data_IF_755236008575
#
_entry.id   IF_755236008575
#
_cell.length_a   1.000
_cell.length_b   1.000
_cell.length_c   1.000
_cell.angle_alpha   90.00
_cell.angle_beta   90.00
_cell.angle_gamma   90.00
#
_symmetry.space_group_name_H-M   'P 1'
#
loop_
_entity.id
_entity.type
_entity.pdbx_description
1 polymer ?
#
# COMPACT_ATOMS: atom_id res chain seq x y z
N UNK A 1 24.41 9.13 -24.29
CA UNK A 1 23.63 7.49 -23.86
C UNK A 1 23.41 7.17 -22.50
N UNK A 2 24.03 7.96 -21.68
CA UNK A 2 23.28 7.95 -19.96
C UNK A 2 22.63 8.59 -19.59
N UNK A 3 21.81 9.51 -19.49
CA UNK A 3 20.96 10.20 -19.44
C UNK A 3 19.73 9.61 -20.17
N UNK A 4 19.29 8.43 -21.06
CA UNK A 4 18.30 7.89 -21.47
C UNK A 4 18.38 6.41 -20.70
N UNK A 5 19.00 6.22 -19.98
CA UNK A 5 18.71 5.18 -18.89
C UNK A 5 18.63 5.51 -17.48
N UNK A 6 18.81 6.49 -16.99
CA UNK A 6 18.74 7.35 -15.91
C UNK A 6 16.91 7.72 -16.13
N UNK A 7 16.67 8.02 -17.33
CA UNK A 7 15.51 9.10 -17.51
C UNK A 7 14.45 7.22 -17.72
N UNK A 8 15.03 6.09 -18.27
CA UNK A 8 14.16 4.81 -18.35
C UNK A 8 13.64 4.31 -16.68
N UNK A 9 14.97 4.03 -16.15
CA UNK A 9 14.81 3.98 -14.76
C UNK A 9 13.84 4.89 -14.00
N UNK A 10 13.74 6.10 -13.98
CA UNK A 10 12.92 7.16 -13.11
C UNK A 10 11.45 6.81 -13.30
N UNK A 11 11.06 6.30 -14.66
CA UNK A 11 9.96 6.16 -15.39
C UNK A 11 9.49 5.20 -14.81
N UNK A 12 10.23 4.18 -14.84
CA UNK A 12 9.46 3.15 -13.76
C UNK A 12 9.55 2.91 -12.01
N UNK A 13 9.92 3.94 -11.40
CA UNK A 13 9.73 4.33 -10.03
C UNK A 13 7.97 4.07 -9.96
N UNK A 14 8.37 3.89 -8.52
CA UNK A 14 6.50 3.85 -8.10
C UNK A 14 6.45 5.37 -7.56
N UNK A 15 7.01 6.00 -7.93
CA UNK A 15 6.46 7.64 -7.55
C UNK A 15 7.98 8.23 -7.91
N UNK A 16 8.02 9.50 -8.36
CA UNK A 16 9.37 10.50 -8.70
C UNK A 16 8.47 11.73 -9.18
N UNK A 17 8.87 12.67 -7.97
CA UNK A 17 8.67 13.82 -7.76
C UNK A 17 9.00 15.21 -8.73
N UNK A 18 9.03 16.54 -9.03
CA UNK A 18 9.52 17.26 -10.01
C UNK A 18 10.66 17.25 -9.68
N UNK A 19 11.87 17.93 -10.62
CA UNK A 19 13.02 18.43 -10.37
C UNK A 19 14.05 17.17 -9.73
N UNK A 20 13.48 15.94 -10.31
CA UNK A 20 14.55 14.68 -9.65
C UNK A 20 15.65 14.94 -10.79
N UNK A 21 17.13 14.77 -10.56
CA UNK A 21 18.16 15.09 -11.63
C UNK A 21 19.21 13.72 -10.94
N UNK A 22 19.63 13.28 -11.97
CA UNK A 22 20.61 12.13 -11.67
C UNK A 22 22.08 12.55 -13.02
N UNK A 23 22.90 12.74 -11.93
CA UNK A 23 24.11 13.59 -12.65
C UNK A 23 25.29 12.51 -13.72
N UNK A 24 24.55 11.23 -13.26
CA UNK A 24 25.53 9.94 -14.11
C UNK A 24 25.25 8.87 -14.04
N UNK A 25 25.13 7.53 -13.43
CA UNK A 25 25.09 6.39 -13.55
C UNK A 25 24.40 5.99 -12.43
N UNK A 26 23.03 5.12 -12.45
CA UNK A 26 22.22 4.84 -11.87
C UNK A 26 21.54 3.64 -11.60
N UNK A 27 21.88 2.75 -11.14
CA UNK A 27 21.53 1.07 -10.68
C UNK A 27 20.03 1.51 -9.91
N UNK A 28 19.53 0.69 -10.27
CA UNK A 28 17.90 0.28 -9.02
C UNK A 28 17.58 -1.34 -9.38
N UNK A 29 17.47 -1.89 -8.69
CA UNK A 29 17.77 -3.97 -8.41
C UNK A 29 15.69 -3.29 -8.96
N UNK A 30 15.03 -2.69 -8.33
CA UNK A 30 13.71 -2.46 -8.25
C UNK A 30 13.07 -1.36 -8.44
N UNK A 31 12.79 -0.59 -9.41
CA UNK A 31 12.84 0.47 -9.95
C UNK A 31 11.29 0.66 -9.18
N UNK A 32 10.35 -0.39 -9.15
CA UNK A 32 8.73 0.04 -8.58
C UNK A 32 8.58 -0.20 -7.59
N UNK A 33 9.76 -0.16 -6.39
CA UNK A 33 9.60 -0.44 -5.52
C UNK A 33 10.46 0.88 -4.72
N UNK A 34 10.87 2.09 -5.27
CA UNK A 34 11.36 3.30 -4.93
C UNK A 34 10.09 4.42 -5.42
N UNK A 35 9.86 5.31 -4.36
CA UNK A 35 9.23 6.66 -4.39
C UNK A 35 10.71 7.56 -3.62
N UNK A 36 10.85 8.63 -4.86
CA UNK A 36 11.11 9.61 -4.84
C UNK A 36 10.63 11.25 -4.73
N UNK A 37 11.36 11.82 -4.16
CA UNK A 37 10.59 13.47 -3.27
C UNK A 37 11.13 14.40 -5.11
N UNK A 38 10.18 15.55 -4.48
CA UNK A 38 10.60 16.85 -5.09
C UNK A 38 11.95 17.20 -4.91
N UNK A 39 12.80 17.75 -6.31
CA UNK A 39 14.45 18.26 -6.08
C UNK A 39 15.26 17.23 -5.39
N UNK A 40 14.88 16.02 -6.03
CA UNK A 40 16.15 15.19 -5.46
C UNK A 40 17.11 15.03 -6.28
N UNK A 41 18.50 15.06 -5.84
CA UNK A 41 19.74 15.33 -6.51
C UNK A 41 20.18 14.01 -6.63
N UNK A 42 20.55 13.16 -7.22
CA UNK A 42 21.68 11.78 -7.32
C UNK A 42 22.54 12.19 -7.94
N UNK A 43 23.93 11.82 -7.21
CA UNK A 43 25.23 11.94 -7.69
C UNK A 43 25.50 10.77 -8.69
N UNK A 44 26.32 10.68 -9.74
CA UNK A 44 27.01 9.92 -10.11
C UNK A 44 27.45 8.10 -9.26
N UNK A 45 27.32 7.44 -10.33
CA UNK A 45 27.70 5.97 -9.70
C UNK A 45 27.13 5.75 -8.64
N UNK A 46 25.66 6.29 -8.46
CA UNK A 46 24.61 5.71 -7.25
C UNK A 46 24.04 4.01 -8.10
N UNK A 47 24.05 3.41 -6.44
CA UNK A 47 23.73 1.96 -6.59
C UNK A 47 22.52 1.53 -5.38
N UNK A 48 21.65 1.29 -5.96
CA UNK A 48 20.23 1.46 -4.82
C UNK A 48 20.33 -0.11 -5.23
N UNK A 49 19.88 -0.93 -3.85
CA UNK A 49 19.55 -2.17 -3.78
C UNK A 49 18.02 -2.24 -3.38
N UNK A 50 16.68 -2.24 -3.72
CA UNK A 50 15.63 -1.93 -3.91
C UNK A 50 14.38 -3.16 -3.49
N UNK A 51 14.52 -4.37 -2.85
CA UNK A 51 13.90 -5.49 -2.87
C UNK A 51 13.11 -5.09 -1.50
N UNK A 52 13.44 -4.17 -0.40
CA UNK A 52 12.76 -4.18 0.62
C UNK A 52 11.85 -2.57 0.36
N UNK A 53 11.99 -2.17 -0.79
CA UNK A 53 11.34 -0.57 -0.82
C UNK A 53 11.95 -0.01 -0.47
N UNK A 54 12.58 1.29 -1.09
CA UNK A 54 13.29 2.70 -0.38
C UNK A 54 12.42 4.40 -0.81
N UNK A 55 12.60 5.11 0.18
CA UNK A 55 11.73 6.15 0.06
C UNK A 55 12.62 7.51 0.53
N UNK A 56 12.75 7.95 -0.58
CA UNK A 56 13.60 9.32 -0.38
C UNK A 56 12.43 10.24 -0.69
N UNK A 57 12.88 11.54 0.47
CA UNK A 57 11.99 12.44 0.72
C UNK A 57 12.13 13.59 -0.47
N UNK A 58 11.59 14.71 0.12
CA UNK A 58 12.09 15.84 -0.92
C UNK A 58 13.49 16.99 -0.86
N UNK A 59 13.72 17.00 -1.66
CA UNK A 59 15.10 18.42 -1.36
C UNK A 59 15.82 16.93 -0.85
N UNK A 60 16.43 16.05 -1.19
CA UNK A 60 17.56 15.47 -0.71
C UNK A 60 18.44 15.49 -1.34
N UNK A 61 19.76 15.63 -1.11
CA UNK A 61 20.96 15.80 -2.00
C UNK A 61 21.67 14.74 -1.76
N UNK A 62 22.05 13.69 -2.73
CA UNK A 62 23.19 12.90 -2.28
C UNK A 62 24.50 13.02 -3.12
N UNK A 63 25.51 12.74 -2.84
CA UNK A 63 26.79 13.21 -3.81
C UNK A 63 27.03 11.65 -4.36
N UNK A 64 28.02 11.70 -5.20
CA UNK A 64 28.47 10.58 -5.79
C UNK A 64 28.89 9.26 -5.15
N UNK A 65 28.55 8.10 -5.91
CA UNK A 65 28.65 6.90 -5.04
C UNK A 65 27.72 6.38 -3.81
N UNK A 66 26.89 6.87 -4.07
CA UNK A 66 25.73 6.83 -2.74
C UNK A 66 25.69 4.98 -3.14
N UNK A 67 25.46 4.08 -1.68
CA UNK A 67 25.34 2.73 -1.88
C UNK A 67 23.90 2.99 -1.05
N UNK A 68 22.77 2.11 -1.53
CA UNK A 68 21.45 1.89 -0.39
C UNK A 68 21.22 0.52 -0.65
N UNK A 69 20.90 -0.40 0.53
CA UNK A 69 20.24 -2.10 0.32
C UNK A 69 19.24 -1.88 1.14
N UNK A 70 18.64 -2.11 0.89
CA UNK A 70 17.20 -2.35 1.89
C UNK A 70 16.98 -3.93 1.30
N UNK A 71 17.69 -5.14 1.41
CA UNK A 71 17.99 -6.18 1.53
C UNK A 71 18.94 -6.69 1.91
N UNK A 72 19.43 -8.06 2.70
CA UNK A 72 20.32 -8.82 3.30
C UNK A 72 19.86 -10.37 2.90
N UNK A 73 21.17 -11.25 2.90
CA UNK A 73 21.25 -12.44 2.78
C UNK A 73 20.92 -13.40 4.02
N UNK A 74 19.66 -13.95 4.19
CA UNK A 74 19.88 -15.06 5.36
C UNK A 74 20.50 -15.99 5.60
N UNK A 75 21.50 -15.50 6.66
CA UNK A 75 22.51 -16.24 7.15
C UNK A 75 22.45 -16.90 7.70
N UNK A 76 21.35 -17.20 8.75
CA UNK A 76 20.40 -17.80 9.61
C UNK A 76 19.49 -18.75 9.35
N UNK A 77 19.63 -19.16 7.72
CA UNK A 77 19.04 -19.47 7.13
C UNK A 77 19.37 -21.81 6.42
N UNK A 78 19.45 -22.63 6.22
CA UNK A 78 19.22 -23.75 5.99
C UNK A 78 20.17 -24.17 5.47
N UNK A 79 21.62 -22.87 4.98
CA UNK A 79 22.54 -23.78 4.13
C UNK A 79 23.66 -22.33 4.25
N UNK A 80 25.25 -22.83 4.51
CA UNK A 80 26.56 -21.53 4.32
C UNK A 80 26.55 -21.81 3.02
N UNK A 81 27.13 -19.82 2.77
CA UNK A 81 26.72 -19.05 3.62
C UNK A 81 25.90 -18.41 4.18
N UNK A 82 24.51 -18.78 3.18
CA UNK A 82 23.28 -18.30 3.29
C UNK A 82 22.28 -19.11 2.28
N UNK A 83 21.56 -19.02 2.42
CA UNK A 83 20.01 -19.63 1.53
C UNK A 83 19.75 -19.13 0.75
N UNK A 84 18.55 -19.61 -0.53
CA UNK A 84 18.04 -18.84 -1.24
C UNK A 84 17.17 -17.69 -0.90
N UNK A 85 16.51 -17.29 0.36
CA UNK A 85 15.60 -16.23 0.98
C UNK A 85 16.61 -15.46 1.47
N UNK A 86 15.89 -14.17 1.32
CA UNK A 86 16.22 -12.83 1.39
C UNK A 86 15.59 -11.74 2.74
N UNK A 87 16.50 -11.15 3.43
CA UNK A 87 15.88 -10.58 4.88
C UNK A 87 15.36 -9.13 4.40
N UNK A 88 14.41 -9.07 3.69
CA UNK A 88 13.84 -7.35 3.29
C UNK A 88 13.78 -6.33 4.71
N UNK A 89 14.06 -5.28 4.13
CA UNK A 89 14.08 -4.44 5.34
C UNK A 89 13.91 -2.93 4.54
N UNK A 90 12.83 -2.50 4.66
CA UNK A 90 12.68 -0.68 3.89
C UNK A 90 13.79 0.55 4.53
N UNK A 91 14.20 0.79 3.60
CA UNK A 91 15.04 2.13 3.91
C UNK A 91 14.08 3.50 3.63
N UNK A 92 14.27 4.09 4.53
CA UNK A 92 13.90 5.40 4.25
C UNK A 92 14.61 6.46 4.63
N UNK A 93 14.70 7.72 4.09
CA UNK A 93 15.20 9.04 3.70
C UNK A 93 14.20 9.96 4.19
N UNK A 94 14.34 10.86 4.83
CA UNK A 94 13.18 11.84 5.14
C UNK A 94 13.91 13.35 4.29
N UNK A 95 12.63 14.37 4.35
CA UNK A 95 13.06 15.44 3.89
C UNK A 95 14.23 16.20 3.74
N UNK A 96 14.97 17.16 2.84
CA UNK A 96 16.00 17.97 3.44
C UNK A 96 17.33 17.45 3.82
N UNK A 97 17.18 16.23 3.72
CA UNK A 97 18.33 14.96 4.11
C UNK A 97 19.78 15.88 2.96
N UNK A 98 20.77 15.44 3.46
CA UNK A 98 22.05 15.60 2.66
C UNK A 98 23.33 14.11 2.80
N UNK A 99 23.60 13.49 1.91
CA UNK A 99 24.32 12.65 1.75
C UNK A 99 25.44 12.65 1.15
N UNK A 100 26.68 12.51 2.14
CA UNK A 100 28.05 13.12 1.53
C UNK A 100 28.07 12.02 0.62
N UNK A 101 29.35 11.68 -0.29
CA UNK A 101 30.37 10.96 -1.00
C UNK A 101 30.71 9.12 -0.05
N UNK A 102 30.26 8.48 -0.56
CA UNK A 102 31.22 6.89 -0.77
C UNK A 102 29.68 6.76 0.51
N UNK A 103 28.88 7.06 0.65
CA UNK A 103 28.39 6.57 1.77
C UNK A 103 27.41 5.78 1.37
N UNK A 104 27.36 4.20 2.51
CA UNK A 104 26.42 3.22 2.45
C UNK A 104 25.52 3.45 3.16
N UNK A 105 24.10 2.71 2.82
CA UNK A 105 23.26 2.57 4.33
C UNK A 105 22.74 1.55 3.85
N UNK A 106 22.45 0.55 5.63
CA UNK A 106 22.04 -0.84 5.48
C UNK A 106 20.87 -0.65 5.73
N UNK A 107 19.86 -1.98 5.42
CA UNK A 107 18.66 -2.27 4.86
C UNK A 107 18.32 -1.67 6.65
N UNK A 108 16.42 -1.21 6.65
CA UNK A 108 16.26 -1.18 7.89
C UNK A 108 16.57 -0.05 8.54
N UNK A 109 17.28 0.77 7.52
CA UNK A 109 17.81 2.38 8.38
C UNK A 109 16.59 3.38 8.05
N UNK A 110 16.50 4.15 8.57
CA UNK A 110 15.39 5.21 9.04
C UNK A 110 16.34 6.33 9.03
N UNK A 111 16.44 7.49 7.97
CA UNK A 111 16.88 8.78 8.11
C UNK A 111 16.01 9.91 8.32
N UNK A 112 15.64 10.65 9.49
CA UNK A 112 15.04 11.47 9.99
C UNK A 112 15.39 13.10 8.96
N UNK A 113 14.30 13.67 8.88
CA UNK A 113 13.99 15.10 8.45
C UNK A 113 15.11 16.06 8.70
N UNK A 114 16.27 16.25 7.49
CA UNK A 114 16.69 17.55 7.50
C UNK A 114 18.56 17.07 7.98
N UNK A 115 18.46 15.53 8.45
CA UNK A 115 20.00 14.96 8.64
C UNK A 115 21.09 14.67 7.67
N UNK A 116 21.95 15.22 8.40
CA UNK A 116 23.10 14.88 7.34
C UNK A 116 24.48 14.13 7.75
N UNK A 117 24.45 13.68 6.66
CA UNK A 117 25.76 12.13 6.72
C UNK A 117 27.08 12.12 5.83
N UNK A 118 27.96 12.57 6.84
CA UNK A 118 29.55 12.93 6.40
C UNK A 118 29.41 11.89 5.46
N UNK A 119 30.75 12.46 4.67
CA UNK A 119 31.28 11.51 3.93
C UNK A 119 31.94 10.28 4.18
N UNK A 120 31.83 9.13 3.10
CA UNK A 120 32.17 7.94 3.50
C UNK A 120 31.62 7.22 4.76
N UNK A 121 30.81 7.40 5.05
CA UNK A 121 29.92 6.84 6.28
C UNK A 121 29.28 5.67 5.98
N UNK A 122 29.20 4.94 6.62
CA UNK A 122 28.32 3.56 6.68
C UNK A 122 27.17 3.26 7.74
N UNK A 123 26.27 3.69 7.56
CA UNK A 123 25.32 4.02 8.09
C UNK A 123 24.43 2.90 8.69
N UNK A 124 24.74 2.14 9.21
CA UNK A 124 24.16 0.92 10.14
C UNK A 124 22.83 1.28 11.27
N UNK A 125 22.51 2.48 11.87
CA UNK A 125 20.94 2.83 12.37
C UNK A 125 20.61 3.55 12.10
N UNK A 126 19.49 3.85 12.75
CA UNK A 126 18.29 5.10 12.42
C UNK A 126 19.17 6.41 12.99
N UNK A 127 19.02 7.29 11.98
CA UNK A 127 19.62 9.07 12.00
C UNK A 127 18.49 9.47 12.46
N UNK A 128 18.40 10.52 13.91
CA UNK A 128 17.52 11.30 14.32
C UNK A 128 17.65 12.54 12.90
N UNK A 129 16.25 13.42 13.18
CA UNK A 129 16.05 14.57 12.48
C UNK A 129 16.92 15.56 12.80
N UNK A 130 17.70 16.25 12.02
CA UNK A 130 18.51 17.44 12.30
C UNK A 130 19.92 16.83 12.62
N UNK A 131 19.86 15.69 12.96
CA UNK A 131 21.55 14.94 12.97
C UNK A 131 22.43 15.01 12.02
N UNK A 132 23.66 15.68 12.53
CA UNK A 132 24.88 15.47 11.67
C UNK A 132 25.46 14.29 12.39
N UNK A 133 25.60 13.63 11.32
CA UNK A 133 26.62 11.98 11.88
C UNK A 133 27.62 12.00 10.87
N UNK A 134 28.84 11.30 11.70
CA UNK A 134 29.92 10.64 10.48
C UNK A 134 30.75 10.02 11.35
N UNK A 135 31.91 9.95 11.20
CA UNK A 135 32.74 8.83 11.43
C UNK A 135 32.54 7.19 11.64
N UNK A 136 33.65 6.77 11.81
CA UNK A 136 33.55 5.14 11.67
C UNK A 136 33.69 4.83 12.90
N UNK A 137 33.19 4.17 14.00
CA UNK A 137 31.85 4.16 13.65
C UNK A 137 30.84 5.05 14.21
N UNK A 138 29.57 4.85 13.05
CA UNK A 138 28.67 6.49 12.73
C UNK A 138 28.34 6.93 14.55
N UNK A 139 28.47 8.34 14.40
CA UNK A 139 28.20 8.82 15.18
C UNK A 139 27.64 10.24 15.42
N UNK A 140 26.95 10.55 16.25
CA UNK A 140 25.87 11.95 16.14
C UNK A 140 27.65 13.21 16.85
N UNK A 141 27.45 13.87 15.35
CA UNK A 141 28.64 15.09 15.92
C UNK A 141 28.22 16.01 16.15
N UNK A 142 26.49 16.56 16.00
CA UNK A 142 25.92 17.90 16.57
C UNK A 142 24.41 17.80 15.76
N UNK A 143 23.88 18.53 15.92
CA UNK A 143 22.39 18.85 15.74
C UNK A 143 22.22 19.94 14.77
N UNK A 144 21.40 20.19 13.40
CA UNK A 144 21.34 21.64 12.83
C UNK A 144 20.65 22.24 14.05
N UNK A 145 20.41 23.59 13.99
CA UNK A 145 19.60 24.51 14.58
C UNK A 145 18.20 24.36 13.92
N UNK A 146 17.46 23.69 14.89
CA UNK A 146 15.94 23.13 14.84
C UNK A 146 15.58 24.94 14.38
N UNK A 147 15.33 25.88 14.92
CA UNK A 147 14.29 26.89 14.74
C UNK A 147 14.42 27.67 13.34
N UNK A 148 15.91 27.61 13.08
CA UNK A 148 16.28 28.15 11.59
C UNK A 148 15.81 27.13 10.93
N UNK A 149 15.78 25.46 10.92
CA UNK A 149 15.17 24.90 9.83
C UNK A 149 13.91 24.89 10.13
N UNK A 150 12.93 24.94 11.12
CA UNK A 150 11.67 25.32 11.24
C UNK A 150 11.29 26.48 10.18
N UNK A 151 11.94 27.35 10.54
CA UNK A 151 11.82 28.98 9.90
C UNK A 151 12.04 28.55 7.81
N UNK A 152 13.03 28.50 7.83
CA UNK A 152 13.35 27.83 6.27
C UNK A 152 11.99 26.70 5.44
N UNK A 153 11.59 25.26 6.62
CA UNK A 153 10.83 25.24 5.29
C UNK A 153 9.54 25.88 5.52
N UNK A 154 8.85 26.41 6.37
CA UNK A 154 8.10 27.52 6.40
C UNK A 154 7.69 28.35 5.51
N UNK A 155 8.81 28.79 5.26
CA UNK A 155 9.16 29.72 3.59
C UNK A 155 9.15 29.35 3.04
N UNK A 156 9.54 27.80 2.47
CA UNK A 156 10.14 26.87 1.59
C UNK A 156 11.32 27.29 1.21
N UNK A 157 11.87 27.69 1.27
CA UNK A 157 13.54 27.89 0.99
C UNK A 157 14.01 27.12 0.87
N UNK A 158 14.40 25.99 -0.40
CA UNK A 158 15.15 25.39 -0.78
C UNK A 158 16.35 25.52 -1.88
N UNK A 159 17.36 24.94 -1.70
CA UNK A 159 18.31 24.59 -2.47
C UNK A 159 18.27 24.10 -3.78
N UNK A 160 18.55 24.45 -4.80
CA UNK A 160 19.00 23.58 -5.98
C UNK A 160 20.93 22.83 -6.03
N UNK A 161 20.98 22.90 -7.48
CA UNK A 161 22.25 22.80 -7.85
C UNK A 161 23.52 23.54 -7.00
N UNK A 162 24.32 22.93 -6.09
CA UNK A 162 25.57 23.66 -5.81
C UNK A 162 25.11 24.82 -4.76
N UNK A 163 23.73 24.37 -4.30
CA UNK A 163 22.89 25.32 -3.14
C UNK A 163 22.70 26.60 -3.42
N UNK A 164 22.52 26.64 -4.97
CA UNK A 164 21.58 28.03 -5.08
C UNK A 164 19.84 27.80 -5.13
N UNK A 165 19.36 29.37 -4.35
CA UNK A 165 18.27 28.93 -4.03
C UNK A 165 17.89 28.95 -5.37
N UNK A 166 16.35 27.96 -5.05
CA UNK A 166 15.53 27.29 -6.14
C UNK A 166 14.30 28.86 -6.45
N UNK A 167 14.20 29.23 -7.25
CA UNK A 167 12.83 30.07 -8.06
C UNK A 167 11.27 29.38 -7.26
N UNK A 168 10.74 30.56 -6.50
CA UNK A 168 9.80 30.56 -6.21
C UNK A 168 8.55 30.13 -6.87
N UNK A 169 8.63 30.08 -8.32
CA UNK A 169 7.74 29.37 -9.19
C UNK A 169 7.88 27.61 -9.36
N UNK A 170 9.43 27.32 -9.29
CA UNK A 170 9.16 25.82 -9.14
C UNK A 170 9.37 25.02 -7.97
N UNK A 171 9.68 25.69 -6.92
CA UNK A 171 8.66 25.35 -5.48
C UNK A 171 7.36 25.28 -5.42
N UNK A 172 6.55 25.98 -6.31
CA UNK A 172 4.79 26.29 -6.58
C UNK A 172 4.73 24.69 -6.94
N UNK A 173 5.75 24.32 -8.18
CA UNK A 173 4.98 23.22 -8.68
C UNK A 173 5.42 21.75 -8.14
N UNK A 174 6.20 21.93 -7.24
CA UNK A 174 6.49 20.66 -6.55
C UNK A 174 5.17 20.19 -6.33
N UNK A 175 4.70 18.53 -6.72
CA UNK A 175 4.02 18.03 -6.15
C UNK A 175 3.39 17.77 -4.86
N UNK A 176 2.75 18.21 -4.36
CA UNK A 176 1.80 17.68 -2.82
C UNK A 176 2.62 16.79 -1.95
N UNK A 177 3.15 17.06 -1.03
CA UNK A 177 3.66 16.24 -0.11
C UNK A 177 2.54 15.59 0.68
N UNK A 178 2.84 14.81 1.29
CA UNK A 178 1.62 13.61 2.09
C UNK A 178 0.88 14.42 3.38
N UNK A 179 1.55 15.62 3.39
CA UNK A 179 0.71 16.19 4.31
C UNK A 179 -0.51 16.91 4.16
N UNK A 180 -0.06 17.57 2.49
CA UNK A 180 -0.88 18.38 1.84
C UNK A 180 -1.91 17.57 1.05
N UNK A 181 -1.82 16.37 0.73
CA UNK A 181 -2.34 15.49 -0.33
C UNK A 181 -3.97 15.13 -0.11
N UNK A 182 -5.01 15.39 -0.99
CA UNK A 182 -6.18 14.90 -0.47
C UNK A 182 -6.20 13.49 -0.74
N UNK A 183 -6.00 12.19 0.01
CA UNK A 183 -6.27 10.88 0.39
C UNK A 183 -7.62 10.25 0.40
N UNK A 184 -8.00 9.68 -0.65
CA UNK A 184 -8.75 8.40 -0.51
C UNK A 184 -8.31 7.05 -0.43
N UNK A 185 -8.79 6.03 -0.04
CA UNK A 185 -8.30 4.62 0.35
C UNK A 185 -10.07 4.07 0.14
N UNK A 186 -9.81 3.07 -0.89
CA UNK A 186 -11.14 2.25 -1.14
C UNK A 186 -10.38 0.72 -0.74
N UNK A 187 -11.13 0.62 0.69
CA UNK A 187 -11.04 -0.78 0.45
C UNK A 187 -12.19 -1.86 0.50
N UNK A 188 -11.80 -3.07 -0.07
CA UNK A 188 -12.60 -3.93 -0.39
C UNK A 188 -12.17 -5.76 -0.05
N UNK A 189 -12.73 -6.47 -0.04
CA UNK A 189 -12.82 -7.83 -0.03
C UNK A 189 -11.89 -8.91 -0.90
N UNK A 190 -11.89 -8.06 -1.94
CA UNK A 190 -11.23 -9.48 -3.44
C UNK A 190 -11.36 -8.31 -4.42
N UNK A 191 -9.96 -8.83 -5.34
CA UNK A 191 -9.30 -7.71 -6.17
C UNK A 191 -10.02 -8.05 -7.48
N UNK A 192 -11.29 -8.65 -8.28
CA UNK A 192 -11.91 -8.51 -9.45
C UNK A 192 -12.09 -6.96 -9.63
N UNK A 193 -13.41 -6.44 -8.26
CA UNK A 193 -13.45 -5.46 -8.54
C UNK A 193 -12.69 -4.05 -8.20
N UNK A 194 -11.56 -3.96 -8.11
CA UNK A 194 -10.88 -3.01 -7.65
C UNK A 194 -10.34 -2.37 -9.02
N UNK A 195 -9.55 -3.35 -10.17
CA UNK A 195 -9.89 -2.68 -11.55
C UNK A 195 -10.68 -2.12 -12.01
N UNK A 196 -11.91 -2.16 -11.75
CA UNK A 196 -13.07 -1.92 -12.50
C UNK A 196 -13.50 0.03 -12.02
N UNK A 197 -12.61 -0.65 -10.44
CA UNK A 197 -13.02 0.88 -9.98
C UNK A 197 -11.77 2.03 -10.54
N UNK A 198 -10.45 1.34 -10.49
CA UNK A 198 -9.56 2.22 -11.00
C UNK A 198 -9.67 2.87 -12.35
N UNK A 199 -10.01 2.15 -13.16
CA UNK A 199 -10.52 2.74 -14.25
C UNK A 199 -11.89 3.52 -14.76
N UNK A 200 -12.60 3.48 -13.53
CA UNK A 200 -13.29 4.70 -13.45
C UNK A 200 -12.92 5.93 -12.82
N UNK A 201 -12.27 5.91 -11.70
CA UNK A 201 -11.45 7.11 -11.15
C UNK A 201 -10.50 7.44 -11.93
N UNK A 202 -9.47 6.51 -12.83
CA UNK A 202 -8.72 7.70 -13.79
C UNK A 202 -9.35 7.93 -15.14
N UNK A 203 -10.08 8.07 -15.04
CA UNK A 203 -10.94 9.05 -15.98
C UNK A 203 -11.29 10.42 -15.71
N UNK A 204 -11.09 10.67 -14.54
CA UNK A 204 -11.38 11.91 -13.81
C UNK A 204 -10.10 12.81 -13.74
N UNK A 205 -9.88 14.28 -14.17
CA UNK A 205 -8.91 14.52 -14.77
C UNK A 205 -7.94 14.87 -13.72
N UNK A 206 -8.62 15.24 -12.44
CA UNK A 206 -7.81 15.76 -10.59
C UNK A 206 -8.00 14.97 -10.05
N UNK A 207 -7.50 13.36 -10.73
CA UNK A 207 -7.52 12.16 -9.70
C UNK A 207 -6.83 11.43 -10.07
N UNK A 208 -5.55 11.18 -9.20
CA UNK A 208 -4.67 9.94 -9.41
C UNK A 208 -5.36 8.62 -8.85
N UNK A 209 -5.84 7.76 -9.44
CA UNK A 209 -5.94 6.62 -8.34
C UNK A 209 -4.85 5.30 -8.77
N UNK A 210 -4.31 4.56 -7.62
CA UNK A 210 -3.32 3.30 -8.01
C UNK A 210 -4.38 2.33 -7.54
N UNK A 211 -4.18 1.11 -8.43
CA UNK A 211 -4.66 0.10 -7.99
C UNK A 211 -3.39 -1.11 -7.65
N UNK A 212 -3.47 -1.61 -6.52
CA UNK A 212 -2.31 -2.63 -5.74
C UNK A 212 -0.93 -1.97 -5.82
N UNK A 213 -0.80 -0.64 -6.09
CA UNK A 213 0.82 0.00 -6.00
C UNK A 213 1.45 0.10 -5.12
N UNK A 214 1.28 -0.50 -4.01
CA UNK A 214 2.01 -0.52 -3.03
C UNK A 214 1.99 -2.47 -2.45
N UNK A 215 2.97 -2.93 -2.60
CA UNK A 215 2.76 -4.39 -2.17
C UNK A 215 3.12 -4.03 -0.61
N UNK A 216 3.85 -2.97 0.25
CA UNK A 216 3.89 -3.43 1.47
C UNK A 216 2.72 -3.59 2.62
N UNK A 217 1.45 -2.94 1.79
CA UNK A 217 0.37 -3.01 2.33
C UNK A 217 -0.23 -4.60 2.45
N UNK A 218 0.09 -5.72 1.69
CA UNK A 218 -0.35 -6.65 1.87
C UNK A 218 0.60 -7.40 2.48
N UNK A 219 2.22 -7.42 3.28
CA UNK A 219 3.02 -7.62 4.02
C UNK A 219 1.94 -7.06 5.37
N UNK A 220 2.19 -6.03 5.48
CA UNK A 220 1.90 -4.93 6.58
C UNK A 220 0.59 -5.43 7.07
N UNK A 221 -0.18 -5.62 6.17
CA UNK A 221 -1.74 -6.11 7.11
C UNK A 221 -1.55 -7.36 7.59
N UNK A 222 -1.00 -8.48 6.65
CA UNK A 222 -1.15 -9.67 7.15
C UNK A 222 -0.11 -9.72 8.61
N UNK A 223 1.09 -9.21 8.53
CA UNK A 223 2.34 -9.31 9.81
C UNK A 223 1.29 -8.94 11.12
N UNK A 224 0.27 -7.49 10.86
CA UNK A 224 -0.16 -7.17 11.33
C UNK A 224 -1.31 -8.09 12.17
N UNK A 225 -2.40 -8.58 11.24
CA UNK A 225 -3.07 -9.63 11.78
C UNK A 225 -2.94 -10.59 12.64
N UNK A 226 -1.81 -11.70 11.69
CA UNK A 226 -0.78 -12.76 12.50
C UNK A 226 -0.35 -11.94 13.88
N UNK A 227 -0.06 -10.88 14.33
CA UNK A 227 0.69 -10.27 15.55
C UNK A 227 2.11 -10.16 15.34
N UNK A 228 2.95 -10.89 14.00
CA UNK A 228 3.72 -10.42 13.39
C UNK A 228 4.61 -9.22 13.86
N UNK A 229 3.86 -8.43 13.65
CA UNK A 229 4.14 -6.91 14.02
C UNK A 229 3.23 -6.04 15.04
N UNK A 230 4.39 -5.40 15.81
CA UNK A 230 3.06 -4.67 16.40
C UNK A 230 2.52 -3.15 15.62
N UNK A 231 1.64 -2.63 16.01
CA UNK A 231 1.08 -1.19 15.18
C UNK A 231 1.59 -0.37 15.09
N UNK A 232 2.29 -0.09 16.13
CA UNK A 232 3.33 0.75 15.59
C UNK A 232 4.56 0.43 15.21
N UNK A 233 4.70 -0.42 14.81
CA UNK A 233 5.98 -0.64 13.77
C UNK A 233 5.49 -0.70 12.37
N UNK A 234 4.49 -0.82 11.94
CA UNK A 234 3.37 -0.91 10.87
C UNK A 234 3.31 0.34 10.49
N UNK A 235 2.63 1.51 11.69
CA UNK A 235 2.84 2.86 11.61
C UNK A 235 4.02 3.20 10.98
N UNK A 236 4.65 3.04 11.76
CA UNK A 236 6.21 3.99 11.46
C UNK A 236 6.52 3.57 9.84
N UNK A 237 6.32 2.46 9.59
CA UNK A 237 6.91 1.98 8.03
C UNK A 237 5.61 2.58 7.47
N UNK A 238 4.32 2.43 7.64
CA UNK A 238 3.20 3.54 6.88
C UNK A 238 3.24 4.99 6.77
N UNK A 239 3.79 5.18 8.03
CA UNK A 239 4.49 6.86 7.66
C UNK A 239 5.74 7.19 7.16
N UNK A 240 6.37 6.33 6.73
CA UNK A 240 7.55 6.03 5.52
C UNK A 240 6.98 6.36 4.35
N UNK A 241 6.20 5.40 4.41
CA UNK A 241 5.07 5.35 2.85
C UNK A 241 4.63 6.29 2.70
N UNK A 242 3.85 7.02 3.98
CA UNK A 242 2.88 7.82 3.25
C UNK A 242 2.90 9.71 3.68
N UNK A 243 3.83 9.40 4.58
CA UNK A 243 3.78 10.79 5.50
C UNK A 243 5.22 11.59 5.33
N UNK A 244 6.35 10.60 5.01
CA UNK A 244 7.78 11.28 4.99
C UNK A 244 8.08 11.54 3.40
N UNK A 245 7.79 10.80 2.96
CA UNK A 245 8.22 10.58 1.52
C UNK A 245 7.91 10.14 0.25
N UNK A 246 6.58 10.36 0.18
CA UNK A 246 5.74 9.84 -0.88
C UNK A 246 4.93 11.49 -1.89
N UNK A 247 5.51 11.43 -3.22
CA UNK A 247 4.93 12.57 -3.71
C UNK A 247 3.54 11.93 -4.65
N UNK A 248 2.10 12.48 -4.18
CA UNK A 248 1.53 12.12 -4.88
C UNK A 248 1.22 13.21 -6.20
N UNK A 249 0.97 12.84 -7.43
CA UNK A 249 0.60 13.43 -8.44
C UNK A 249 -0.91 13.79 -8.17
N UNK A 250 -1.82 14.63 -8.86
CA UNK A 250 -2.60 14.72 -8.83
C UNK A 250 -3.54 16.31 -7.40
N UNK A 251 -4.93 16.89 -7.64
CA UNK A 251 -5.13 17.37 -6.44
C UNK A 251 -5.94 16.08 -5.26
N UNK A 252 -6.35 15.27 -5.78
CA UNK A 252 -6.83 13.96 -4.87
C UNK A 252 -6.23 12.55 -5.64
N UNK A 253 -5.73 12.05 -4.41
CA UNK A 253 -4.83 10.68 -4.33
C UNK A 253 -5.95 9.83 -4.11
N UNK A 254 -5.91 8.48 -5.17
CA UNK A 254 -6.57 7.43 -4.32
C UNK A 254 -5.48 6.07 -3.85
N UNK A 255 -5.93 5.45 -3.63
CA UNK A 255 -5.14 4.04 -3.16
C UNK A 255 -6.61 2.85 -3.46
N UNK A 256 -6.68 1.87 -4.34
CA UNK A 256 -7.21 0.42 -4.08
C UNK A 256 -6.98 -0.64 -3.62
N UNK A 257 -6.67 -1.11 -2.39
CA UNK A 257 -6.65 -2.70 -2.40
C UNK A 257 -7.20 -3.31 -1.65
N UNK A 258 -7.09 -4.03 -1.83
CA UNK A 258 -8.17 -5.52 -1.40
C UNK A 258 -7.71 -5.70 0.27
N UNK A 259 -6.78 -5.54 0.36
CA UNK A 259 -6.08 -6.03 2.11
C UNK A 259 -6.12 -4.64 2.80
N UNK A 260 -6.14 -3.65 2.71
CA UNK A 260 -6.73 -2.48 3.90
C UNK A 260 -7.16 -2.97 4.99
N UNK A 261 -7.91 -3.90 4.44
CA UNK A 261 -9.16 -3.83 6.04
C UNK A 261 -8.03 -4.26 7.17
N UNK A 262 -6.86 -4.64 7.83
CA UNK A 262 -6.38 -4.78 8.47
C UNK A 262 -5.44 -3.03 9.07
N UNK A 263 -5.33 -2.27 7.84
CA UNK A 263 -4.58 -0.94 8.03
C UNK A 263 -5.17 0.19 8.40
N UNK A 264 -7.04 0.36 8.33
CA UNK A 264 -7.49 1.73 8.08
C UNK A 264 -7.35 2.17 9.15
N UNK A 265 -7.77 1.71 10.48
CA UNK A 265 -7.09 2.27 11.64
C UNK A 265 -5.81 3.15 12.08
N UNK A 266 -4.70 2.19 11.35
CA UNK A 266 -3.34 2.96 11.73
C UNK A 266 -3.06 4.26 10.21
N UNK A 267 -3.59 3.94 8.92
CA UNK A 267 -4.28 4.84 8.08
C UNK A 267 -4.80 6.36 8.14
N UNK A 268 -5.97 6.12 9.45
CA UNK A 268 -7.08 7.01 9.84
C UNK A 268 -6.16 7.99 10.73
N UNK A 269 -5.07 7.30 12.05
CA UNK A 269 -4.57 7.89 12.96
C UNK A 269 -3.16 8.86 11.98
N UNK A 270 -2.56 8.38 10.75
CA UNK A 270 -1.64 8.92 10.11
C UNK A 270 -2.01 9.81 8.83
N UNK A 271 -3.19 9.96 8.61
CA UNK A 271 -3.54 10.98 7.50
C UNK A 271 -5.15 10.96 8.06
N UNK A 272 -5.09 12.07 8.66
CA UNK A 272 -6.15 12.65 9.49
C UNK A 272 -7.13 13.58 8.23
N UNK A 273 -6.92 13.38 7.47
CA UNK A 273 -8.11 14.28 6.49
C UNK A 273 -8.09 13.40 5.48
N UNK A 274 -7.43 11.96 5.46
CA UNK A 274 -7.90 10.66 4.36
C UNK A 274 -9.30 10.08 4.79
N UNK A 275 -9.70 10.27 3.52
CA UNK A 275 -10.90 9.23 3.44
C UNK A 275 -11.36 8.02 2.92
N UNK A 276 -12.10 7.45 3.65
CA UNK A 276 -11.90 5.35 3.82
C UNK A 276 -13.32 5.33 3.00
N UNK A 277 -13.44 4.90 1.79
CA UNK A 277 -14.54 3.93 1.24
C UNK A 277 -14.62 2.35 1.19
N UNK A 278 -15.40 1.93 2.08
CA UNK A 278 -15.76 0.59 2.07
C UNK A 278 -16.48 0.52 0.64
N UNK A 279 -15.96 -0.59 -0.35
CA UNK A 279 -16.94 -1.24 -1.23
C UNK A 279 -17.11 -2.32 -0.75
N UNK A 280 -17.97 -3.05 -0.83
CA UNK A 280 -18.55 -4.56 -0.55
C UNK A 280 -19.41 -4.99 -2.12
N UNK A 281 -18.84 -5.94 -2.57
CA UNK A 281 -19.51 -7.13 -3.19
C UNK A 281 -20.25 -8.10 -2.88
N UNK A 282 -21.77 -8.43 -3.10
CA UNK A 282 -22.22 -9.59 -3.21
C UNK A 282 -21.55 -10.62 -2.35
N UNK A 283 -21.93 -11.45 -1.54
CA UNK A 283 -20.94 -12.29 -1.28
C UNK A 283 -20.74 -13.50 -1.86
N UNK A 284 -21.91 -13.79 -2.41
CA UNK A 284 -21.79 -14.73 -3.72
C UNK A 284 -21.30 -15.23 -4.78
N UNK A 285 -20.88 -13.34 -5.42
CA UNK A 285 -20.17 -13.40 -6.49
C UNK A 285 -18.80 -13.42 -6.25
N UNK A 286 -18.45 -12.60 -4.97
CA UNK A 286 -17.14 -12.41 -4.82
C UNK A 286 -16.52 -13.53 -4.28
N UNK A 287 -17.31 -14.89 -3.60
CA UNK A 287 -16.86 -16.14 -3.03
C UNK A 287 -16.81 -17.10 -4.51
N UNK A 288 -17.91 -16.79 -5.11
CA UNK A 288 -17.85 -17.97 -6.60
C UNK A 288 -15.93 -17.41 -7.45
N UNK A 289 -16.02 -15.77 -7.08
CA UNK A 289 -14.89 -15.62 -8.10
C UNK A 289 -13.68 -15.94 -7.61
N UNK A 290 -13.72 -15.93 -5.92
CA UNK A 290 -11.97 -16.32 -5.28
C UNK A 290 -11.92 -17.37 -5.60
N UNK A 291 -12.95 -18.23 -5.19
CA UNK A 291 -12.75 -19.82 -5.26
C UNK A 291 -13.08 -20.37 -6.81
N UNK A 292 -13.24 -20.04 -7.94
CA UNK A 292 -12.75 -20.19 -9.26
C UNK A 292 -11.15 -19.93 -9.20
N UNK A 293 -10.77 -18.37 -9.05
CA UNK A 293 -9.51 -18.72 -9.28
C UNK A 293 -8.56 -18.91 -8.05
N UNK A 294 -8.61 -19.90 -7.62
CA UNK A 294 -8.21 -21.14 -6.98
C UNK A 294 -7.53 -20.57 -5.71
N UNK A 295 -8.00 -20.04 -5.05
CA UNK A 295 -7.74 -19.39 -3.72
C UNK A 295 -7.73 -20.63 -2.97
N UNK A 296 -6.86 -20.28 -1.70
CA UNK A 296 -6.86 -21.70 -0.37
C UNK A 296 -6.93 -23.21 -1.25
N UNK A 297 -6.29 -23.48 -2.42
CA UNK A 297 -5.77 -24.40 -3.03
C UNK A 297 -4.73 -25.34 -2.85
N UNK A 298 -4.75 -26.78 -3.02
CA UNK A 298 -3.28 -27.15 -2.94
C UNK A 298 -2.25 -26.79 -3.94
N UNK A 299 -2.72 -26.49 -4.90
CA UNK A 299 -2.06 -26.04 -6.11
C UNK A 299 -1.31 -24.66 -5.87
N UNK A 300 -2.02 -23.30 -5.06
CA UNK A 300 -1.45 -22.36 -4.30
C UNK A 300 -1.00 -22.87 -3.23
N UNK A 301 -0.91 -23.49 -2.71
CA UNK A 301 -0.16 -24.36 -1.12
C UNK A 301 1.15 -24.51 -1.53
N UNK A 302 1.41 -25.37 -3.34
CA UNK A 302 2.71 -25.67 -3.83
C UNK A 302 3.78 -24.58 -4.14
N UNK A 303 2.52 -23.42 -4.87
CA UNK A 303 3.33 -22.30 -4.97
C UNK A 303 3.82 -20.88 -3.84
N UNK A 304 3.96 -21.68 -2.88
CA UNK A 304 4.35 -21.00 -1.52
C UNK A 304 5.83 -20.96 -1.65
N UNK A 305 6.96 -20.68 -2.49
CA UNK A 305 8.16 -20.81 -2.07
C UNK A 305 8.71 -19.93 -1.06
N UNK A 306 9.57 -20.11 -0.74
CA UNK A 306 10.32 -19.00 0.35
C UNK A 306 10.66 -17.95 -0.30
N UNK A 307 9.25 -16.84 -0.77
CA UNK A 307 9.23 -16.00 -1.92
C UNK A 307 10.14 -14.58 -1.10
N UNK A 308 11.11 -14.28 -1.81
CA UNK A 308 12.08 -12.97 -1.69
C UNK A 308 10.16 -11.96 -2.40
N UNK A 309 9.81 -11.47 -1.32
CA UNK A 309 8.74 -10.21 -1.15
C UNK A 309 8.56 -9.84 -2.75
N UNK A 310 9.93 -9.19 -3.18
CA UNK A 310 10.10 -8.10 -4.30
C UNK A 310 10.42 -9.59 -5.35
N UNK A 311 10.74 -10.87 -5.01
CA UNK A 311 10.59 -11.18 -6.71
C UNK A 311 9.42 -11.00 -7.66
N UNK A 312 10.02 -10.62 -8.93
CA UNK A 312 8.66 -10.06 -9.99
C UNK A 312 7.32 -10.45 -9.73
N UNK A 313 6.92 -11.39 -9.53
CA UNK A 313 5.71 -11.87 -9.12
C UNK A 313 4.66 -11.14 -8.14
N UNK A 314 4.23 -10.62 -8.50
CA UNK A 314 2.84 -10.28 -7.52
C UNK A 314 1.51 -11.37 -7.21
N UNK A 315 1.83 -12.38 -8.21
CA UNK A 315 0.56 -13.08 -7.42
C UNK A 315 1.77 -14.14 -6.58
N UNK A 316 2.68 -14.03 -6.19
CA UNK A 316 3.46 -14.91 -5.04
C UNK A 316 3.46 -14.61 -4.04
N UNK A 317 3.70 -13.05 -4.04
CA UNK A 317 3.00 -11.90 -2.76
C UNK A 317 2.03 -12.33 -2.33
N UNK A 318 0.59 -12.26 -3.63
CA UNK A 318 -0.35 -12.74 -2.60
C UNK A 318 -0.72 -13.84 -2.09
N UNK A 319 -0.08 -14.98 -2.56
CA UNK A 319 -0.24 -16.47 -1.84
C UNK A 319 0.50 -16.12 -0.33
N UNK A 320 1.79 -15.67 -0.39
CA UNK A 320 2.65 -15.55 0.61
C UNK A 320 1.95 -14.72 1.66
N UNK A 321 1.27 -13.85 1.32
CA UNK A 321 0.89 -13.17 2.82
C UNK A 321 -1.16 -13.31 2.77
N UNK A 322 -1.48 -14.22 2.39
CA UNK A 322 -2.67 -14.56 2.34
C UNK A 322 -2.88 -14.58 4.03
N UNK A 323 -4.21 -14.09 4.39
CA UNK A 323 -4.63 -14.06 5.34
C UNK A 323 -4.93 -15.50 5.96
N UNK A 324 -5.00 -15.67 7.01
CA UNK A 324 -4.83 -17.53 7.39
C UNK A 324 -5.79 -17.69 8.97
N UNK A 325 -7.10 -18.16 8.92
CA UNK A 325 -7.98 -18.23 9.93
C UNK A 325 -7.10 -18.43 11.45
N UNK A 326 -6.21 -19.85 11.51
CA UNK A 326 -5.94 -19.73 12.69
C UNK A 326 -5.03 -18.67 13.23
N UNK A 327 -4.14 -18.34 12.37
CA UNK A 327 -3.67 -17.50 12.72
C UNK A 327 -3.77 -15.94 12.88
N UNK A 328 -4.86 -15.54 12.42
CA UNK A 328 -6.00 -14.69 12.93
C UNK A 328 -6.68 -15.10 14.46
N UNK A 329 -6.54 -16.34 15.24
CA UNK A 329 -7.38 -16.33 16.05
C UNK A 329 -8.68 -17.10 15.41
N UNK A 330 -9.29 -17.18 14.76
CA UNK A 330 -10.44 -17.18 14.73
C UNK A 330 -10.88 -18.93 14.38
N UNK A 331 -9.54 -19.27 14.45
CA UNK A 331 -9.92 -21.14 14.35
C UNK A 331 -8.64 -21.71 15.18
N UNK A 332 -8.70 -22.98 15.85
CA UNK A 332 -7.49 -23.75 16.02
C UNK A 332 -6.82 -24.03 14.62
N UNK A 333 -5.48 -24.51 14.65
CA UNK A 333 -5.14 -24.88 13.38
C UNK A 333 -5.70 -25.99 12.86
N UNK A 334 -5.88 -27.22 13.93
CA UNK A 334 -6.73 -28.32 13.72
C UNK A 334 -7.93 -27.75 12.96
N UNK A 335 -8.61 -27.20 12.88
CA UNK A 335 -10.21 -27.02 12.86
C UNK A 335 -10.16 -26.09 11.22
N UNK A 336 -9.06 -25.24 10.83
CA UNK A 336 -8.41 -23.89 9.68
C UNK A 336 -7.93 -25.53 8.89
N UNK A 337 -7.13 -26.00 8.89
CA UNK A 337 -6.91 -27.37 8.44
C UNK A 337 -7.32 -28.22 8.01
N UNK A 338 -9.18 -28.18 8.86
CA UNK A 338 -10.22 -29.51 8.09
C UNK A 338 -11.22 -28.46 7.08
N UNK A 339 -11.04 -27.10 7.27
CA UNK A 339 -11.94 -26.30 6.62
C UNK A 339 -11.86 -26.85 5.24
N UNK A 340 -12.54 -26.96 4.25
CA UNK A 340 -12.32 -27.13 2.36
C UNK A 340 -12.36 -25.45 1.96
N UNK A 341 -11.36 -25.73 1.02
CA UNK A 341 -11.14 -24.93 -0.05
C UNK A 341 -12.02 -23.23 0.19
N UNK A 342 -13.51 -23.82 -0.42
CA UNK A 342 -14.51 -22.95 -0.52
C UNK A 342 -14.97 -22.19 0.63
N UNK A 343 -15.14 -23.25 1.93
CA UNK A 343 -15.69 -22.94 3.75
C UNK A 343 -14.40 -21.58 3.79
N UNK A 344 -13.09 -22.05 3.38
CA UNK A 344 -11.65 -20.56 3.63
C UNK A 344 -12.19 -19.49 2.52
N UNK A 345 -12.67 -19.62 1.71
CA UNK A 345 -13.27 -18.52 0.76
C UNK A 345 -14.33 -17.82 1.83
N UNK A 346 -15.25 -18.50 1.69
CA UNK A 346 -16.59 -18.01 2.70
C UNK A 346 -15.95 -17.17 3.65
N UNK A 347 -15.29 -17.36 4.75
CA UNK A 347 -14.69 -17.14 5.71
C UNK A 347 -13.59 -15.90 5.49
N UNK A 348 -12.63 -16.05 4.41
CA UNK A 348 -12.06 -14.84 3.69
C UNK A 348 -12.86 -13.43 3.42
N UNK A 349 -14.17 -13.74 2.92
CA UNK A 349 -14.92 -12.61 2.85
C UNK A 349 -15.61 -12.05 3.59
N UNK A 350 -16.25 -12.80 4.88
CA UNK A 350 -17.05 -12.30 5.95
C UNK A 350 -15.93 -11.52 7.16
N UNK A 351 -14.51 -12.67 6.83
CA UNK A 351 -13.81 -12.01 8.26
C UNK A 351 -13.29 -10.70 7.54
N UNK A 352 -13.03 -10.23 6.06
CA UNK A 352 -12.20 -9.17 5.91
C UNK A 352 -13.09 -8.17 5.88
N UNK A 353 -14.62 -8.06 5.33
CA UNK A 353 -15.64 -7.08 6.04
C UNK A 353 -15.65 -6.79 7.03
N UNK A 354 -16.69 -7.51 8.08
CA UNK A 354 -16.22 -7.47 9.35
C UNK A 354 -15.70 -6.42 9.78
N UNK A 355 -13.83 -6.90 9.15
CA UNK A 355 -13.02 -6.00 9.91
C UNK A 355 -12.55 -4.45 9.68
N UNK A 356 -13.38 -4.72 8.25
CA UNK A 356 -13.37 -3.10 7.81
C UNK A 356 -14.27 -2.50 8.31
N UNK A 357 -15.42 -2.97 8.68
CA UNK A 357 -16.58 -2.14 9.13
C UNK A 357 -16.09 -1.96 10.48
N UNK A 358 -15.70 -2.99 11.26
CA UNK A 358 -15.19 -2.41 12.73
C UNK A 358 -14.26 -1.19 12.64
N UNK A 359 -13.40 -1.37 11.82
CA UNK A 359 -12.68 -0.27 12.21
C UNK A 359 -13.02 0.93 11.08
N UNK A 360 -13.69 0.87 10.25
CA UNK A 360 -14.96 2.11 9.95
C UNK A 360 -15.84 2.62 11.29
N UNK A 361 -16.37 2.03 12.05
CA UNK A 361 -17.08 2.45 13.03
C UNK A 361 -16.34 3.42 13.57
N UNK A 362 -15.22 3.68 14.22
CA UNK A 362 -14.66 4.62 14.88
C UNK A 362 -14.19 5.55 13.93
N UNK A 363 -14.63 6.39 13.04
CA UNK A 363 -14.11 7.05 12.18
C UNK A 363 -15.36 8.01 11.96
N UNK A 364 -15.43 9.12 12.23
CA UNK A 364 -16.72 10.54 11.23
C UNK A 364 -17.24 9.99 10.34
N UNK A 365 -18.40 10.52 9.56
CA UNK A 365 -19.25 10.26 8.23
C UNK A 365 -18.52 10.69 7.77
N UNK A 366 -17.95 12.14 7.60
CA UNK A 366 -17.29 12.74 7.08
C UNK A 366 -15.86 12.91 6.22
N UNK A 367 -15.36 11.50 6.90
CA UNK A 367 -14.30 10.51 6.64
C UNK A 367 -14.62 9.17 6.01
N UNK A 368 -15.97 8.53 6.40
CA UNK A 368 -15.61 6.45 5.63
C UNK A 368 -16.98 6.98 5.09
N UNK A 369 -17.34 6.03 3.95
CA UNK A 369 -18.03 5.93 3.07
C UNK A 369 -18.77 4.65 2.83
N UNK A 370 -19.71 3.91 2.65
CA UNK A 370 -19.83 2.54 2.44
C UNK A 370 -20.72 2.53 0.96
N UNK A 371 -20.88 1.87 -0.02
CA UNK A 371 -21.30 1.34 -1.38
C UNK A 371 -21.62 -0.11 -1.42
N UNK A 372 -22.24 -0.82 -2.09
CA UNK A 372 -21.85 -1.88 -3.04
C UNK A 372 -21.92 -1.77 -4.26
N UNK A 373 -21.00 -2.68 -4.61
CA UNK A 373 -20.67 -2.43 -6.31
C UNK A 373 -21.38 -2.65 -6.95
N UNK A 374 -22.71 -3.38 -7.03
CA UNK A 374 -23.97 -3.79 -7.55
C UNK A 374 -24.89 -2.46 -7.81
N UNK A 375 -24.77 -0.90 -6.96
CA UNK A 375 -25.21 -0.01 -6.66
C UNK A 375 -24.30 0.86 -7.72
N UNK A 376 -22.70 0.78 -8.00
CA UNK A 376 -21.75 1.95 -7.88
C UNK A 376 -22.59 2.96 -9.03
N UNK A 377 -22.56 2.32 -10.35
CA UNK A 377 -23.77 2.94 -11.51
C UNK A 377 -24.59 4.36 -11.03
N UNK A 378 -25.59 3.79 -10.48
CA UNK A 378 -26.50 4.47 -9.84
C UNK A 378 -25.91 5.82 -8.67
N UNK A 379 -25.28 5.24 -7.90
CA UNK A 379 -24.57 6.08 -6.65
C UNK A 379 -23.64 6.73 -7.13
N UNK A 380 -22.92 6.97 -8.25
CA UNK A 380 -22.03 7.45 -8.84
C UNK A 380 -21.73 8.89 -8.01
N UNK A 381 -22.51 9.77 -8.25
CA UNK A 381 -23.12 11.08 -7.81
C UNK A 381 -22.85 11.23 -6.69
N UNK A 382 -23.04 10.57 -5.36
CA UNK A 382 -22.86 10.29 -4.28
C UNK A 382 -21.55 10.29 -4.16
N UNK A 383 -20.87 8.87 -4.74
CA UNK A 383 -19.32 8.87 -4.12
C UNK A 383 -18.43 9.99 -4.49
N UNK A 384 -18.72 10.38 -5.57
CA UNK A 384 -17.78 11.57 -6.38
C UNK A 384 -18.57 12.90 -5.27
N UNK A 385 -19.25 13.80 -4.96
CA UNK A 385 -19.74 14.20 -4.02
C UNK A 385 -19.13 13.97 -2.69
N UNK A 386 -18.64 12.45 -2.02
CA UNK A 386 -17.89 12.70 -0.75
C UNK A 386 -16.38 12.28 -0.99
N UNK A 387 -15.99 12.45 -2.70
CA UNK A 387 -14.94 12.55 -2.37
C UNK A 387 -14.49 13.84 -2.73
N UNK A 388 -15.23 15.24 -2.87
CA UNK A 388 -15.89 16.32 -3.02
C UNK A 388 -15.38 16.95 -4.87
N UNK A 389 -15.70 16.27 -5.39
CA UNK A 389 -15.06 16.08 -6.91
C UNK A 389 -17.10 16.28 -7.76
N UNK A 390 -16.83 17.21 -8.46
CA UNK A 390 -17.79 17.53 -9.21
C UNK A 390 -18.37 16.33 -10.45
N UNK A 391 -19.76 16.47 -10.85
CA UNK A 391 -20.15 15.14 -11.69
C UNK A 391 -19.47 16.13 -12.85
N UNK A 392 -18.76 15.05 -14.00
CA UNK A 392 -18.59 15.70 -15.67
C UNK A 392 -19.93 14.71 -16.44
N UNK A 393 -20.16 14.98 -17.01
CA UNK A 393 -20.98 14.95 -18.00
C UNK A 393 -20.55 13.17 -18.78
N UNK A 394 -21.07 12.07 -18.54
CA UNK A 394 -20.43 10.88 -19.36
C UNK A 394 -19.86 10.09 -18.79
N UNK A 395 -19.80 9.47 -17.13
CA UNK A 395 -18.94 8.82 -16.50
C UNK A 395 -20.01 7.08 -16.41
N UNK A 396 -19.07 6.16 -17.34
CA UNK A 396 -19.69 4.92 -17.24
C UNK A 396 -18.83 4.08 -16.89
N UNK A 397 -19.52 3.27 -16.40
CA UNK A 397 -18.66 1.84 -15.74
C UNK A 397 -18.48 1.09 -16.54
N UNK A 398 -17.04 0.74 -17.30
CA UNK A 398 -16.51 -0.23 -18.46
C UNK A 398 -16.57 -1.61 -17.31
N UNK A 399 -17.35 -2.19 -17.73
CA UNK A 399 -17.20 -3.64 -17.25
C UNK A 399 -16.28 -4.35 -17.51
N UNK A 400 -15.13 -5.01 -17.12
CA UNK A 400 -14.29 -6.22 -17.85
C UNK A 400 -14.98 -6.82 -18.28
N UNK A 401 -14.14 -7.12 -19.29
CA UNK A 401 -14.90 -8.32 -20.88
C UNK A 401 -14.56 -9.42 -19.75
N UNK A 402 -16.23 -10.17 -19.77
CA UNK A 402 -16.32 -10.82 -19.08
C UNK A 402 -15.63 -12.04 -19.68
N UNK A 403 -14.69 -12.72 -18.63
CA UNK A 403 -13.46 -14.07 -19.13
C UNK A 403 -14.26 -15.48 -19.60
N UNK A 404 -14.20 -15.77 -20.14
CA UNK A 404 -15.15 -17.14 -20.82
C UNK A 404 -15.59 -17.64 -19.66
N UNK A 405 -16.73 -18.14 -19.55
CA UNK A 405 -17.20 -19.31 -18.73
C UNK A 405 -16.90 -19.59 -17.25
N UNK A 406 -16.52 -19.00 -16.50
CA UNK A 406 -16.59 -19.27 -14.97
C UNK A 406 -17.91 -19.12 -14.48
N UNK A 407 -18.23 -20.77 -13.95
CA UNK A 407 -19.44 -20.85 -12.75
C UNK A 407 -19.91 -19.76 -11.91
N UNK A 408 -21.13 -19.20 -12.37
CA UNK A 408 -21.17 -18.40 -11.09
C UNK A 408 -22.41 -19.38 -9.73
N UNK A 409 -22.33 -18.61 -8.96
CA UNK A 409 -23.15 -19.53 -7.91
C UNK A 409 -24.05 -19.63 -7.53
N UNK A 410 -24.79 -19.55 -9.22
CA UNK A 410 -25.51 -20.52 -9.63
C UNK A 410 -25.44 -21.85 -9.75
N UNK A 411 -24.11 -22.61 -9.98
CA UNK A 411 -23.79 -23.42 -10.08
C UNK A 411 -23.57 -23.92 -9.23
N UNK A 412 -23.44 -23.44 -7.55
CA UNK A 412 -23.11 -24.43 -6.14
C UNK A 412 -24.43 -25.39 -5.69
N UNK A 413 -23.69 -26.11 -5.17
CA UNK A 413 -23.91 -27.31 -4.59
C UNK A 413 -24.38 -27.17 -3.46
N UNK A 414 -24.95 -28.46 -3.34
CA UNK A 414 -25.87 -28.30 -1.93
C UNK A 414 -24.96 -28.29 -0.27
N UNK A 415 -23.77 -28.74 -0.48
CA UNK A 415 -22.96 -28.45 0.42
C UNK A 415 -22.52 -27.11 0.81
N UNK A 416 -21.74 -26.78 -0.81
CA UNK A 416 -21.05 -25.46 -1.18
C UNK A 416 -22.43 -24.14 -0.52
N UNK A 417 -23.31 -24.14 -0.75
CA UNK A 417 -24.97 -23.84 -0.53
C UNK A 417 -24.79 -23.46 1.38
N UNK A 418 -24.83 -25.14 2.01
CA UNK A 418 -24.76 -24.81 3.36
C UNK A 418 -23.36 -24.29 3.82
N UNK A 419 -22.71 -24.49 3.41
CA UNK A 419 -21.35 -23.65 4.01
C UNK A 419 -21.18 -22.08 3.88
N UNK A 420 -22.35 -21.55 2.44
CA UNK A 420 -22.31 -20.64 2.67
C UNK A 420 -22.47 -19.73 3.56
N UNK A 421 -24.24 -20.38 3.95
CA UNK A 421 -25.44 -20.30 4.59
C UNK A 421 -24.42 -20.13 6.24
N UNK A 422 -23.74 -21.27 6.33
CA UNK A 422 -23.26 -21.20 7.68
C UNK A 422 -22.07 -19.83 8.20
N UNK A 423 -21.62 -19.71 7.20
CA UNK A 423 -20.46 -18.24 7.73
C UNK A 423 -19.91 -17.21 6.88
N UNK A 424 -21.56 -16.84 6.02
CA UNK A 424 -21.52 -15.75 5.63
C UNK A 424 -23.22 -15.11 5.45
N UNK A 425 -24.08 -15.81 5.50
CA UNK A 425 -25.41 -15.40 6.07
C UNK A 425 -25.67 -14.59 6.66
N UNK A 426 -25.10 -14.14 7.77
CA UNK A 426 -25.54 -13.07 9.29
C UNK A 426 -25.32 -11.53 8.44
N UNK A 427 -23.75 -12.13 7.94
CA UNK A 427 -23.26 -10.46 6.89
C UNK A 427 -23.85 -10.06 5.85
N UNK A 428 -24.45 -11.35 5.30
CA UNK A 428 -25.43 -10.83 3.74
C UNK A 428 -26.59 -10.65 4.31
N UNK A 429 -26.76 -10.86 5.67
CA UNK A 429 -28.63 -10.40 5.90
C UNK A 429 -28.26 -8.92 6.47
N UNK A 430 -27.18 -8.53 6.86
CA UNK A 430 -26.74 -7.15 7.30
C UNK A 430 -26.69 -6.23 5.98
N UNK A 431 -25.74 -6.92 5.41
CA UNK A 431 -25.43 -5.91 4.21
C UNK A 431 -25.38 -5.94 2.87
N UNK A 432 -26.83 -7.08 2.18
CA UNK A 432 -27.66 -7.23 1.09
C UNK A 432 -29.03 -7.96 1.89
N UNK A 433 -29.60 -6.98 2.17
CA UNK A 433 -30.76 -7.25 2.94
C UNK A 433 -31.81 -7.99 1.32
N UNK A 434 -32.40 -9.09 1.75
CA UNK A 434 -33.16 -9.48 0.56
C UNK A 434 -32.19 -10.89 -0.67
N UNK A 435 -30.91 -10.73 -0.15
CA UNK A 435 -30.17 -11.83 -0.84
C UNK A 435 -30.31 -13.00 -1.24
N UNK A 436 -31.49 -13.56 -0.22
CA UNK A 436 -32.50 -14.69 -0.36
C UNK A 436 -33.33 -14.46 -1.63
N UNK A 437 -33.99 -13.33 -1.80
CA UNK A 437 -35.27 -13.42 -2.72
C UNK A 437 -34.91 -14.09 -4.26
N UNK A 438 -35.85 -14.78 -5.21
CA UNK A 438 -35.75 -15.30 -5.91
C UNK A 438 -34.84 -16.47 -6.27
N UNK A 439 -33.99 -17.15 -5.27
CA UNK A 439 -32.99 -18.26 -5.53
C UNK A 439 -33.49 -19.43 -4.72
N UNK A 440 -32.34 -20.34 -4.89
CA UNK A 440 -32.79 -22.01 -4.28
C UNK A 440 -32.44 -22.30 -2.96
N UNK A 441 -32.45 -20.90 -2.28
CA UNK A 441 -31.65 -20.69 -0.70
C UNK A 441 -32.94 -20.77 0.11
N UNK A 442 -34.54 -20.17 -0.44
CA UNK A 442 -35.62 -20.17 0.52
C UNK A 442 -36.06 -21.21 1.35
N UNK A 443 -35.42 -22.38 1.29
CA UNK A 443 -35.87 -23.58 2.35
C UNK A 443 -35.26 -23.06 3.46
N UNK A 444 -35.65 -22.76 4.44
CA UNK A 444 -36.02 -23.42 5.98
C UNK A 444 -35.81 -21.93 6.81
N UNK A 445 -35.84 -20.80 6.80
CA UNK A 445 -35.61 -19.94 8.59
C UNK A 445 -36.89 -18.59 7.87
N UNK A 446 -37.79 -18.48 9.12
CA UNK A 446 -38.84 -17.45 9.08
C UNK A 446 -37.88 -16.26 9.06
N UNK A 447 -38.49 -15.07 7.86
CA UNK A 447 -38.07 -13.49 7.75
C UNK A 447 -38.27 -13.15 8.79
N UNK A 448 -37.59 -12.82 9.91
CA UNK A 448 -37.87 -11.06 10.60
C UNK A 448 -36.10 -10.44 10.17
N UNK A 449 -37.00 -9.33 8.98
CA UNK A 449 -36.13 -8.20 8.76
C UNK A 449 -36.93 -7.04 9.54
N UNK A 450 -36.46 -6.97 10.25
CA UNK A 450 -36.64 -5.05 11.15
C UNK A 450 -36.08 -3.79 10.10
N UNK A 451 -36.64 -2.56 9.45
CA UNK A 451 -35.54 -2.06 8.81
C UNK A 451 -35.28 -0.88 9.79
N UNK A 452 -33.64 -0.80 9.38
CA UNK A 452 -32.47 0.12 10.08
C UNK A 452 -33.35 1.16 10.64
N UNK A 453 -32.75 1.90 11.60
CA UNK A 453 -33.40 3.62 11.66
C UNK A 453 -32.53 4.65 10.38
N UNK A 454 -33.18 5.15 9.99
CA UNK A 454 -33.04 6.28 9.17
C UNK A 454 -31.39 7.22 9.48
#
# INVERSE_FOLDING_TARGET
>A
MLAGRAQRTLARLQSCGVGVRVLGKLYVSEPEAVAIGNNVHIGDNAYFRTEGGLTIGDNVHMSRNVTIYTTNHNFTGAVLPYDNTDLLKPVTIGKNVWIGMNVSIVSGVQIGDGAIIGMGAVVTRNVPALAIVGNQPIRVLKHRDAEHYEQLEQAREYGGVNGKPLARTNVQQFEPSAADAQMFFVATAEGTSSKMIHNLLTQLPDVTCIHEGRPQLVRLATELAHGLKQKEQVKEELRALYCNSSVFSGYLHGEIDHKLCQLIGVLAELLPAGKIIWLIRDGRNAVASTWTEGWFSCEEAEQIVPVNYNSGNPKLRWISYRLDGAKCGCFSEEEWNRLSTFERNCWYWSYSNREIERQLSSLPASRKAFFRLEELQTQLGNWLTFLGLQQQQDLSLIAPTQGTGAPGWQSWQADQIAAFERQCAGEMDRWYPGWRRGTPWQVGHPSKAEPLPS
#
